data_IF_738025887217
#
_entry.id   IF_738025887217
#
_cell.length_a   1.000
_cell.length_b   1.000
_cell.length_c   1.000
_cell.angle_alpha   90.00
_cell.angle_beta   90.00
_cell.angle_gamma   90.00
#
_symmetry.space_group_name_H-M   'P 1'
#
loop_
_entity.id
_entity.type
_entity.pdbx_description
1 polymer ?
#
# COMPACT_ATOMS: atom_id res chain seq x y z
N UNK A 1 -4.54 -1.60 -37.31
CA UNK A 1 -3.45 -1.38 -36.71
C UNK A 1 -3.18 -1.06 -35.10
N UNK A 2 -3.15 -2.64 -34.23
CA UNK A 2 -3.47 -2.22 -32.77
C UNK A 2 -1.84 -2.09 -32.65
N UNK A 3 -1.58 -1.09 -32.08
CA UNK A 3 -0.18 -1.06 -31.07
C UNK A 3 -0.32 -1.19 -29.90
N UNK A 4 0.60 -2.65 -29.90
CA UNK A 4 1.08 -3.44 -28.22
C UNK A 4 2.08 -2.28 -27.57
N UNK A 5 1.47 -1.54 -26.38
CA UNK A 5 1.93 -0.90 -25.48
C UNK A 5 3.13 -2.14 -24.50
N UNK A 6 4.29 -2.38 -25.10
CA UNK A 6 5.07 -2.96 -24.03
C UNK A 6 5.07 -2.27 -22.63
N UNK A 7 4.47 -3.11 -22.01
CA UNK A 7 4.96 -2.75 -20.14
C UNK A 7 6.82 -3.36 -20.16
N UNK A 8 7.02 -2.37 -19.58
CA UNK A 8 8.61 -2.94 -19.36
C UNK A 8 8.56 -3.33 -17.98
N UNK A 9 8.63 -4.35 -17.77
CA UNK A 9 8.49 -5.23 -16.55
C UNK A 9 9.93 -4.77 -16.12
N UNK A 10 10.51 -4.28 -15.08
CA UNK A 10 11.67 -4.07 -14.10
C UNK A 10 12.01 -5.68 -13.66
N UNK A 11 12.68 -6.42 -14.13
CA UNK A 11 13.15 -8.02 -13.41
C UNK A 11 13.34 -7.71 -11.94
N UNK A 12 12.01 -8.40 -11.43
CA UNK A 12 11.64 -8.49 -9.99
C UNK A 12 13.33 -9.21 -9.87
N UNK A 13 13.96 -9.05 -8.11
CA UNK A 13 14.62 -9.91 -7.52
C UNK A 13 14.70 -11.17 -7.29
N UNK A 14 15.50 -11.72 -7.71
CA UNK A 14 15.09 -13.44 -7.71
C UNK A 14 15.07 -14.12 -6.04
N UNK A 15 13.84 -14.52 -6.33
CA UNK A 15 12.94 -15.09 -5.63
C UNK A 15 13.26 -16.69 -4.99
N UNK A 16 14.00 -16.39 -3.64
CA UNK A 16 13.58 -17.78 -2.52
C UNK A 16 12.47 -18.50 -2.64
N UNK A 17 12.14 -19.66 -3.15
CA UNK A 17 11.26 -20.43 -2.74
C UNK A 17 9.73 -20.00 -3.17
N UNK A 18 9.49 -19.65 -4.67
CA UNK A 18 8.08 -19.53 -5.16
C UNK A 18 7.45 -20.90 -5.03
N UNK A 19 6.15 -20.56 -4.37
CA UNK A 19 4.86 -22.00 -4.57
C UNK A 19 4.29 -22.15 -5.85
N UNK A 20 3.59 -23.29 -6.33
CA UNK A 20 3.60 -23.54 -7.53
C UNK A 20 2.67 -23.19 -7.56
N UNK A 21 1.32 -22.41 -6.77
CA UNK A 21 0.17 -22.40 -7.19
C UNK A 21 -0.04 -21.05 -6.74
N UNK A 22 0.99 -20.07 -6.26
CA UNK A 22 0.57 -18.82 -6.27
C UNK A 22 0.61 -17.41 -7.55
N UNK A 23 -0.62 -16.95 -7.79
CA UNK A 23 0.07 -16.44 -9.30
C UNK A 23 1.00 -15.04 -8.57
N UNK A 24 1.70 -14.09 -9.29
CA UNK A 24 2.58 -13.48 -8.98
C UNK A 24 2.15 -12.04 -8.53
N UNK A 25 2.09 -11.89 -7.73
CA UNK A 25 0.96 -10.58 -6.99
C UNK A 25 1.52 -9.53 -7.44
N UNK A 26 2.20 -9.25 -8.70
CA UNK A 26 3.15 -8.04 -9.05
C UNK A 26 2.48 -8.19 -10.65
N UNK A 27 1.83 -9.60 -10.86
CA UNK A 27 1.28 -9.55 -12.13
C UNK A 27 -0.39 -9.36 -12.61
N UNK A 28 -0.63 -9.13 -10.77
CA UNK A 28 -2.18 -8.90 -10.37
C UNK A 28 -2.62 -7.39 -11.09
N UNK A 29 -3.93 -7.16 -11.26
CA UNK A 29 -4.18 -5.86 -11.15
C UNK A 29 -4.43 -5.01 -9.84
N UNK A 30 -4.59 -3.62 -9.61
CA UNK A 30 -5.08 -3.35 -8.46
C UNK A 30 -6.24 -4.21 -7.54
N UNK A 31 -7.30 -4.62 -8.42
CA UNK A 31 -8.17 -4.98 -7.93
C UNK A 31 -8.77 -6.42 -7.06
N UNK A 32 -7.57 -7.19 -8.21
CA UNK A 32 -7.54 -8.47 -7.86
C UNK A 32 -6.07 -8.40 -6.53
N UNK A 33 -5.62 -7.95 -6.57
CA UNK A 33 -4.72 -7.58 -5.43
C UNK A 33 -5.35 -7.50 -3.88
N UNK A 34 -6.78 -5.98 -4.08
CA UNK A 34 -7.23 -5.49 -3.37
C UNK A 34 -8.28 -6.87 -2.74
N UNK A 35 -8.58 -7.57 -3.64
CA UNK A 35 -9.89 -8.70 -3.41
C UNK A 35 -9.03 -10.14 -2.70
N UNK A 36 -7.74 -10.51 -2.93
CA UNK A 36 -6.66 -11.53 -2.77
C UNK A 36 -6.02 -11.56 -1.04
N UNK A 37 -5.33 -12.11 -0.24
CA UNK A 37 -6.67 -13.18 0.13
C UNK A 37 -8.52 -13.34 0.13
N UNK A 38 -8.93 -14.00 -0.09
CA UNK A 38 -9.93 -14.42 0.63
C UNK A 38 -10.25 -14.60 2.05
N UNK A 39 -10.81 -13.30 2.91
CA UNK A 39 -11.33 -13.18 4.36
C UNK A 39 -12.54 -13.89 4.17
N UNK A 40 -13.56 -13.15 4.31
CA UNK A 40 -14.99 -13.21 4.75
C UNK A 40 -15.14 -14.70 4.59
N UNK A 41 -14.72 -16.13 4.11
CA UNK A 41 -14.90 -17.59 4.45
C UNK A 41 -14.06 -18.17 5.51
N UNK A 42 -12.90 -17.43 5.96
CA UNK A 42 -12.01 -17.78 7.17
C UNK A 42 -13.25 -17.73 8.37
N UNK A 43 -13.05 -18.94 9.34
CA UNK A 43 -13.72 -19.17 10.44
C UNK A 43 -12.79 -17.99 11.63
N UNK A 44 -11.97 -17.42 11.01
CA UNK A 44 -11.86 -16.60 12.28
C UNK A 44 -11.38 -14.83 11.39
N UNK A 45 -12.89 -14.80 10.34
CA UNK A 45 -12.44 -13.19 9.86
C UNK A 45 -13.08 -12.50 11.24
N UNK A 46 -13.43 -12.06 12.05
CA UNK A 46 -13.66 -11.47 13.09
C UNK A 46 -12.28 -10.71 13.84
N UNK A 47 -11.64 -11.83 14.00
CA UNK A 47 -10.38 -11.85 14.94
C UNK A 47 -9.33 -11.17 14.11
N UNK A 48 -9.35 -11.00 12.60
CA UNK A 48 -8.56 -9.85 11.11
C UNK A 48 -9.16 -8.50 11.73
N UNK A 49 -10.93 -8.50 11.46
CA UNK A 49 -11.34 -7.57 11.54
C UNK A 49 -11.28 -6.70 12.77
N UNK A 50 -10.91 -7.26 13.93
CA UNK A 50 -10.72 -6.12 15.24
C UNK A 50 -9.21 -5.84 15.12
N UNK A 51 -8.89 -6.79 14.71
CA UNK A 51 -7.11 -6.42 14.83
C UNK A 51 -6.81 -5.49 14.23
N UNK A 52 -7.54 -5.61 12.42
CA UNK A 52 -7.41 -4.25 11.54
C UNK A 52 -8.38 -2.55 12.05
N UNK A 53 -9.11 -3.17 12.98
CA UNK A 53 -10.23 -1.90 13.53
C UNK A 53 -9.10 -1.62 14.49
N UNK A 54 -8.35 -2.17 15.54
CA UNK A 54 -7.69 -1.44 16.33
C UNK A 54 -6.41 -0.54 15.94
N UNK A 55 -5.77 -1.29 14.90
CA UNK A 55 -4.55 -0.81 13.56
C UNK A 55 -5.00 0.53 12.94
N UNK A 56 -5.84 0.41 12.45
CA UNK A 56 -6.75 1.76 11.55
C UNK A 56 -6.95 2.82 12.61
N UNK A 57 -7.34 2.37 14.22
CA UNK A 57 -7.21 3.92 15.62
C UNK A 57 -6.01 4.08 15.36
N UNK A 58 -4.91 3.01 15.53
CA UNK A 58 -3.63 3.52 16.18
C UNK A 58 -2.95 4.35 14.67
N UNK A 59 -3.65 3.93 13.59
CA UNK A 59 -2.82 5.16 12.34
C UNK A 59 -3.69 6.38 12.97
N UNK A 60 -4.95 6.97 12.75
CA UNK A 60 -5.62 7.58 13.14
C UNK A 60 -5.43 8.46 14.50
N UNK A 61 -4.69 7.80 15.70
CA UNK A 61 -4.10 8.50 16.46
C UNK A 61 -2.99 9.23 16.30
N UNK A 62 -2.18 8.85 14.82
CA UNK A 62 -1.12 8.73 14.87
C UNK A 62 -1.42 9.99 13.88
N UNK A 63 -2.41 10.50 13.74
CA UNK A 63 -2.63 11.67 12.67
C UNK A 63 -2.41 11.59 11.33
N UNK A 64 -3.04 9.97 11.24
CA UNK A 64 -3.37 9.51 9.65
C UNK A 64 -4.63 9.82 9.26
N UNK A 65 -4.84 10.00 7.65
CA UNK A 65 -6.29 10.07 7.47
C UNK A 65 -6.23 8.24 7.10
N UNK A 66 -7.64 7.90 7.97
CA UNK A 66 -8.14 6.26 7.48
C UNK A 66 -8.72 5.55 7.50
N UNK A 67 -8.86 5.19 6.20
CA UNK A 67 -10.61 4.42 6.14
C UNK A 67 -10.35 3.35 6.36
N UNK A 68 -11.62 2.11 6.37
CA UNK A 68 -11.72 0.92 6.70
C UNK A 68 -12.29 0.23 5.11
N UNK A 69 -12.14 -0.49 4.92
CA UNK A 69 -12.64 -1.06 3.70
C UNK A 69 -13.14 -2.90 3.96
N UNK A 70 -13.88 -3.52 2.74
CA UNK A 70 -14.12 -4.79 2.74
C UNK A 70 -14.73 -5.20 3.92
N UNK A 71 -15.80 -4.43 5.05
CA UNK A 71 -16.21 -5.07 6.08
C UNK A 71 -15.31 -4.85 6.90
N UNK A 72 -14.09 -4.56 6.91
CA UNK A 72 -12.99 -4.39 8.27
C UNK A 72 -11.77 -4.92 8.03
N UNK A 73 -11.61 -5.40 6.84
CA UNK A 73 -10.75 -6.78 6.63
C UNK A 73 -9.50 -5.72 5.85
N UNK A 74 -9.76 -4.97 5.25
CA UNK A 74 -8.28 -3.82 4.52
C UNK A 74 -8.39 -2.11 4.89
N UNK A 75 -7.31 -1.94 5.31
CA UNK A 75 -7.06 -0.78 5.81
C UNK A 75 -6.35 0.21 4.46
N UNK A 76 -7.04 1.17 4.41
CA UNK A 76 -6.48 2.15 3.11
C UNK A 76 -6.13 3.60 4.16
N UNK A 77 -4.78 3.84 4.63
CA UNK A 77 -4.42 4.78 4.90
C UNK A 77 -3.71 6.18 3.41
N UNK A 78 -4.05 7.49 3.70
CA UNK A 78 -3.90 8.29 2.70
C UNK A 78 -3.08 9.58 3.42
N UNK A 79 -1.94 9.63 2.18
CA UNK A 79 -0.87 10.39 2.38
C UNK A 79 -0.82 11.59 1.38
N UNK A 80 -1.72 13.10 1.53
CA UNK A 80 -1.08 14.18 0.37
C UNK A 80 0.48 13.82 0.14
N UNK A 81 0.38 14.13 -1.27
CA UNK A 81 1.88 14.25 -2.53
C UNK A 81 2.57 15.09 -2.19
N UNK A 82 2.04 15.82 -1.54
CA UNK A 82 2.80 17.58 -1.39
C UNK A 82 3.51 17.14 0.33
N UNK A 83 3.21 16.27 0.82
CA UNK A 83 3.86 15.89 2.27
C UNK A 83 5.10 15.05 1.83
N UNK A 84 4.67 14.20 1.02
CA UNK A 84 5.91 13.27 0.50
C UNK A 84 6.84 14.00 -0.78
N UNK A 85 6.37 14.80 -1.52
CA UNK A 85 7.03 15.49 -2.79
C UNK A 85 7.26 17.03 -2.78
N UNK A 86 8.23 17.67 -3.47
CA UNK A 86 8.15 18.99 -3.69
C UNK A 86 7.67 19.08 -4.65
N UNK A 87 7.03 20.49 -4.66
CA UNK A 87 5.81 20.71 -6.42
C UNK A 87 6.70 20.41 -7.87
N UNK A 88 5.74 19.11 -8.84
CA UNK A 88 6.37 18.89 -9.74
C UNK A 88 8.06 17.76 -9.28
N UNK A 89 8.29 17.50 -8.14
CA UNK A 89 9.17 17.05 -7.79
C UNK A 89 8.76 14.85 -7.99
N UNK A 90 9.82 14.47 -8.20
CA UNK A 90 9.19 12.92 -7.34
C UNK A 90 10.51 12.46 -6.72
N UNK A 91 11.72 13.26 -6.12
CA UNK A 91 11.81 12.62 -4.97
C UNK A 91 11.51 13.03 -3.62
N UNK A 92 11.72 12.11 -2.80
CA UNK A 92 11.17 12.09 -1.52
C UNK A 92 11.65 12.93 -0.59
N UNK A 93 11.26 14.01 0.18
CA UNK A 93 11.71 14.93 1.16
C UNK A 93 11.61 14.24 2.34
N UNK A 94 12.51 14.73 3.16
CA UNK A 94 12.66 13.94 4.76
C UNK A 94 11.89 13.88 5.60
N UNK A 95 10.44 14.69 5.36
CA UNK A 95 9.09 14.55 5.84
C UNK A 95 8.64 13.57 5.27
N UNK A 96 8.46 12.79 3.73
CA UNK A 96 8.35 12.38 3.71
C UNK A 96 8.54 10.64 3.65
N UNK A 97 9.52 10.48 3.87
CA UNK A 97 10.22 9.80 4.33
C UNK A 97 10.46 9.12 6.09
N UNK A 98 10.10 10.51 6.72
CA UNK A 98 9.43 9.81 8.00
C UNK A 98 7.87 9.80 7.91
N UNK A 99 7.26 9.90 7.02
CA UNK A 99 5.43 9.52 7.12
C UNK A 99 5.79 8.16 6.45
N UNK A 100 6.55 7.26 5.93
CA UNK A 100 6.46 6.40 5.53
C UNK A 100 6.91 5.13 6.52
N UNK A 101 7.96 6.00 7.47
CA UNK A 101 8.44 4.66 8.44
C UNK A 101 7.58 3.80 9.14
N UNK A 102 6.66 3.78 9.54
CA UNK A 102 5.81 3.37 10.54
C UNK A 102 5.40 2.16 9.58
N UNK A 103 4.87 2.43 8.23
CA UNK A 103 4.79 0.83 7.35
C UNK A 103 5.92 -0.13 7.54
N UNK A 104 7.18 0.58 7.47
CA UNK A 104 8.19 -0.81 8.07
C UNK A 104 7.84 -1.56 8.92
N UNK A 105 7.30 -1.31 9.93
CA UNK A 105 7.01 -2.14 11.11
C UNK A 105 5.80 -3.43 10.43
N UNK A 106 5.15 -3.27 9.10
CA UNK A 106 4.55 -4.32 8.60
C UNK A 106 4.85 -4.73 7.85
N UNK A 107 6.11 -4.94 7.76
CA UNK A 107 6.46 -5.49 6.46
C UNK A 107 7.92 -6.62 7.46
N UNK A 108 8.29 -6.21 9.05
CA UNK A 108 8.60 -6.97 9.58
C UNK A 108 8.69 -8.65 9.41
N UNK A 109 6.99 -9.20 9.42
CA UNK A 109 6.78 -10.23 9.20
C UNK A 109 6.23 -10.00 7.62
N UNK A 110 7.22 -11.30 6.63
CA UNK A 110 6.77 -11.19 5.56
C UNK A 110 5.68 -11.82 5.34
N UNK A 111 4.65 -11.69 4.74
CA UNK A 111 3.17 -12.60 3.71
C UNK A 111 2.29 -12.08 5.27
N UNK A 112 2.06 -11.24 6.41
CA UNK A 112 1.41 -10.72 7.36
C UNK A 112 0.47 -9.76 6.87
N UNK A 113 1.08 -8.74 6.23
CA UNK A 113 0.28 -7.59 4.99
C UNK A 113 1.11 -7.81 3.64
N UNK A 114 0.29 -7.46 3.14
CA UNK A 114 0.60 -7.00 1.57
C UNK A 114 0.09 -5.36 1.35
N UNK A 115 1.40 -4.65 1.14
CA UNK A 115 0.96 -3.37 0.92
C UNK A 115 1.11 -2.89 -0.20
N UNK A 116 -0.46 -2.31 -0.81
CA UNK A 116 -0.48 -1.46 -2.18
C UNK A 116 -0.02 -0.50 -2.25
N UNK A 117 0.84 0.35 -2.68
CA UNK A 117 1.52 1.61 -2.93
C UNK A 117 0.83 2.37 -4.02
N UNK A 118 -0.75 3.16 -4.44
CA UNK A 118 -0.97 3.54 -5.08
C UNK A 118 -1.11 5.12 -5.05
N UNK A 119 -0.42 5.38 -6.29
CA UNK A 119 -0.13 6.88 -6.38
C UNK A 119 -1.17 7.68 -7.21
N UNK A 120 -1.65 8.30 -7.37
CA UNK A 120 -2.86 9.33 -7.84
C UNK A 120 -2.29 10.71 -8.23
N UNK A 121 -2.71 11.61 -9.39
CA UNK A 121 -2.55 13.12 -10.03
C UNK A 121 -3.95 13.77 -9.85
N UNK A 122 -3.98 14.92 -9.60
CA UNK A 122 -5.05 15.22 -10.17
C UNK A 122 -4.92 15.74 -12.00
N UNK A 123 -5.92 16.58 -12.85
CA UNK A 123 -6.05 16.42 -13.98
C UNK A 123 -5.55 17.71 -14.31
N UNK A 124 -4.59 18.16 -13.42
CA UNK A 124 -3.44 19.48 -14.24
C UNK A 124 -2.46 18.31 -14.99
N UNK A 125 -2.63 18.91 -16.55
CA UNK A 125 -1.80 18.44 -17.41
C UNK A 125 -1.95 16.85 -18.37
N UNK A 126 -1.45 16.19 -18.91
CA UNK A 126 -2.35 15.26 -20.47
C UNK A 126 -2.18 14.00 -19.30
N UNK A 127 -2.91 13.06 -19.67
CA UNK A 127 -3.42 11.52 -19.55
C UNK A 127 -2.02 11.42 -18.91
N UNK A 128 -1.25 11.22 -20.45
CA UNK A 128 0.64 10.84 -20.27
C UNK A 128 1.36 11.19 -19.29
N UNK A 129 1.43 12.36 -18.59
CA UNK A 129 2.16 13.01 -18.10
C UNK A 129 2.04 12.64 -16.43
N UNK A 130 0.50 12.73 -16.30
CA UNK A 130 -0.05 12.52 -14.53
C UNK A 130 0.63 10.81 -14.52
N UNK A 131 0.02 10.33 -15.68
CA UNK A 131 0.80 8.61 -15.83
C UNK A 131 2.11 8.92 -15.12
N UNK A 132 3.02 9.23 -16.02
CA UNK A 132 4.36 9.22 -16.08
C UNK A 132 4.74 9.93 -14.79
N UNK A 133 4.25 11.14 -14.24
CA UNK A 133 4.42 11.50 -12.81
C UNK A 133 4.34 10.88 -11.81
N UNK A 134 3.42 9.47 -11.92
CA UNK A 134 2.51 9.37 -10.57
C UNK A 134 3.45 7.77 -10.42
N UNK A 135 3.84 7.29 -11.80
CA UNK A 135 4.81 6.39 -12.01
C UNK A 135 6.11 6.59 -11.57
N UNK A 136 6.71 7.16 -11.53
CA UNK A 136 8.46 7.96 -11.08
C UNK A 136 8.12 8.13 -9.81
N UNK A 137 6.57 8.64 -9.14
CA UNK A 137 6.89 8.51 -7.44
C UNK A 137 6.78 7.55 -6.78
N UNK A 138 5.55 6.65 -7.31
CA UNK A 138 5.46 5.65 -6.77
C UNK A 138 6.40 4.47 -6.21
N UNK A 139 7.56 4.65 -8.08
CA UNK A 139 8.81 3.81 -7.89
C UNK A 139 9.65 4.94 -6.91
N UNK A 140 9.75 5.81 -6.61
CA UNK A 140 11.06 6.44 -5.53
C UNK A 140 9.99 6.02 -4.21
N UNK A 141 9.26 6.15 -3.44
CA UNK A 141 8.28 5.54 -2.41
C UNK A 141 8.51 3.72 -2.35
N UNK A 142 8.36 3.27 -3.37
CA UNK A 142 8.95 1.84 -3.48
C UNK A 142 10.43 1.57 -3.07
N UNK A 143 11.27 2.16 -4.27
CA UNK A 143 12.52 1.93 -3.77
C UNK A 143 13.16 2.50 -2.55
N UNK A 144 12.72 3.44 -1.69
CA UNK A 144 12.51 3.99 -0.53
C UNK A 144 12.38 2.62 0.63
N UNK A 145 11.33 1.91 0.19
CA UNK A 145 10.83 0.74 1.10
C UNK A 145 12.24 -0.46 0.54
N UNK A 146 12.46 -0.77 -0.30
CA UNK A 146 13.34 -1.26 -1.08
C UNK A 146 15.13 -1.49 0.23
N UNK A 147 15.14 -0.18 0.21
CA UNK A 147 16.78 0.54 1.11
C UNK A 147 16.04 0.36 3.02
N UNK A 148 15.39 0.00 2.79
CA UNK A 148 14.82 -0.21 4.55
C UNK A 148 14.00 -1.49 5.26
N UNK A 149 14.14 -2.64 4.19
CA UNK A 149 13.15 -3.45 4.58
C UNK A 149 12.67 -4.49 3.22
N UNK A 150 12.28 -6.08 3.76
CA UNK A 150 11.99 -6.90 2.32
C UNK A 150 11.01 -6.23 1.77
N UNK A 151 10.37 -6.50 0.53
CA UNK A 151 9.34 -5.98 -0.62
C UNK A 151 8.60 -6.88 -1.47
N UNK A 152 9.02 -8.23 -0.61
CA UNK A 152 8.28 -9.22 -1.07
C UNK A 152 6.76 -9.36 -1.45
N UNK A 153 5.84 -8.64 -0.52
CA UNK A 153 4.74 -8.21 -0.46
C UNK A 153 4.32 -6.78 -0.64
N UNK A 154 5.26 -6.12 -1.43
CA UNK A 154 4.85 -4.67 -1.67
C UNK A 154 4.71 -4.15 -3.01
N UNK A 155 3.70 -3.63 -3.75
CA UNK A 155 3.01 -3.92 -4.84
C UNK A 155 2.81 -1.97 -5.30
N UNK A 156 4.10 -1.73 -6.40
CA UNK A 156 3.69 -0.41 -6.46
C UNK A 156 2.56 -0.16 -8.18
N UNK A 157 1.16 1.09 -7.88
CA UNK A 157 0.47 1.22 -8.72
C UNK A 157 0.96 2.41 -8.79
N UNK A 158 0.73 3.20 -10.41
CA UNK A 158 0.35 4.56 -11.05
C UNK A 158 -0.55 4.39 -11.21
N UNK A 159 -1.76 5.62 -11.40
CA UNK A 159 -2.91 5.41 -11.66
C UNK A 159 -3.32 7.09 -12.48
N UNK A 160 -2.16 8.35 -12.14
CA UNK A 160 -2.00 9.02 -13.07
C UNK A 160 -3.79 9.99 -12.58
N UNK A 161 -4.09 10.32 -13.35
CA UNK A 161 -5.27 11.14 -12.97
C UNK A 161 -6.70 10.06 -13.50
N UNK A 162 -6.92 9.05 -13.32
CA UNK A 162 -7.96 8.08 -13.75
C UNK A 162 -9.34 7.79 -12.94
N UNK A 163 -8.44 8.16 -11.72
CA UNK A 163 -9.30 7.62 -10.22
C UNK A 163 -9.26 8.89 -9.22
N UNK A 164 -10.13 10.00 -9.42
CA UNK A 164 -9.98 11.09 -8.46
C UNK A 164 -11.32 11.09 -7.40
N UNK A 165 -10.30 10.97 -6.27
CA UNK A 165 -11.14 11.21 -4.69
C UNK A 165 -12.59 12.27 -4.63
N UNK A 166 -12.54 13.27 -5.56
CA UNK A 166 -13.01 14.44 -5.88
C UNK A 166 -13.16 14.87 -7.03
N UNK A 167 -14.22 15.74 -7.21
CA UNK A 167 -14.12 16.33 -8.30
C UNK A 167 -13.11 17.71 -8.85
N UNK A 168 -11.90 17.71 -9.67
CA UNK A 168 -10.99 18.55 -10.22
C UNK A 168 -11.56 20.13 -10.13
N UNK A 169 -12.29 20.46 -9.36
CA UNK A 169 -13.01 22.25 -10.14
C UNK A 169 -12.81 22.92 -9.04
N UNK A 170 -11.60 22.30 -8.08
CA UNK A 170 -11.34 23.86 -7.13
C UNK A 170 -9.61 23.22 -7.03
N UNK A 171 -9.00 24.11 -6.07
CA UNK A 171 -7.35 24.04 -5.90
C UNK A 171 -7.39 22.90 -5.02
N UNK A 172 -8.40 22.80 -4.17
CA UNK A 172 -8.48 22.53 -2.34
C UNK A 172 -8.54 20.75 -3.09
N UNK A 173 -9.80 20.50 -3.56
CA UNK A 173 -9.84 19.41 -4.60
C UNK A 173 -8.91 18.54 -5.51
N UNK A 174 -8.46 19.46 -6.20
CA UNK A 174 -7.18 18.96 -7.05
C UNK A 174 -6.01 18.42 -5.85
N UNK A 175 -6.00 19.22 -4.74
CA UNK A 175 -4.74 18.83 -3.49
C UNK A 175 -5.07 17.39 -3.05
N UNK A 176 -6.07 17.34 -2.70
CA UNK A 176 -6.88 15.86 -2.57
C UNK A 176 -6.80 14.82 -3.59
N UNK A 177 -6.96 14.92 -4.28
CA UNK A 177 -6.61 14.17 -5.42
C UNK A 177 -4.90 13.80 -5.80
N UNK A 178 -4.32 14.86 -5.65
CA UNK A 178 -2.80 14.24 -5.47
C UNK A 178 -2.47 13.84 -4.45
N UNK A 179 -2.44 12.45 -4.13
CA UNK A 179 -2.42 11.38 -2.80
C UNK A 179 -1.14 10.38 -3.49
N UNK A 180 -1.16 9.55 -2.38
CA UNK A 180 -0.70 8.61 -2.37
C UNK A 180 -1.47 7.58 -1.51
N UNK A 181 -2.18 6.47 -1.71
CA UNK A 181 -3.20 5.29 -0.73
C UNK A 181 -2.40 4.37 -0.51
N UNK A 182 -2.10 3.79 0.72
CA UNK A 182 -1.50 2.80 1.03
C UNK A 182 -2.62 1.18 1.90
N UNK A 183 -2.64 0.73 1.10
CA UNK A 183 -4.01 -0.84 1.46
C UNK A 183 -2.88 -1.72 2.48
N UNK A 184 -3.25 -1.81 3.35
CA UNK A 184 -2.85 -3.11 4.13
C UNK A 184 -3.79 -3.99 3.89
N UNK A 185 -3.38 -4.91 3.09
CA UNK A 185 -4.33 -6.29 2.72
C UNK A 185 -3.76 -7.01 3.95
N UNK A 186 -4.59 -7.90 4.17
CA UNK A 186 -4.20 -9.05 5.18
C UNK A 186 -3.76 -10.10 4.16
N UNK A 187 -2.88 -10.74 4.43
CA UNK A 187 -1.95 -11.74 3.54
C UNK A 187 -1.80 -13.34 4.66
N UNK A 188 -1.30 -14.19 4.12
CA UNK A 188 -1.79 -15.52 4.47
C UNK A 188 -0.74 -16.15 5.79
N UNK A 189 0.34 -15.31 6.07
CA UNK A 189 0.73 -15.58 7.73
C UNK A 189 -0.31 -14.90 8.56
N UNK A 190 -0.86 -14.00 7.97
CA UNK A 190 -1.74 -13.09 9.28
C UNK A 190 -2.95 -14.34 9.13
N UNK A 191 -3.41 -14.73 7.72
CA UNK A 191 -4.54 -15.51 8.46
C UNK A 191 -4.57 -16.73 9.29
N UNK A 192 -2.99 -17.62 8.80
CA UNK A 192 -2.66 -18.78 9.51
C UNK A 192 -2.73 -18.40 10.83
N UNK A 193 -1.54 -17.21 11.73
CA UNK A 193 -2.06 -16.66 12.90
C UNK A 193 -3.68 -16.44 12.96
N UNK A 194 -4.32 -16.03 12.67
CA UNK A 194 -5.78 -15.86 13.04
C UNK A 194 -6.28 -17.36 13.35
N UNK A 195 -6.10 -18.22 12.62
CA UNK A 195 -6.74 -19.53 12.90
C UNK A 195 -5.90 -19.90 14.00
N UNK A 196 -4.59 -19.60 14.39
CA UNK A 196 -4.09 -20.23 15.86
C UNK A 196 -4.49 -19.63 16.82
N UNK A 197 -5.61 -18.31 16.70
CA UNK A 197 -6.15 -17.25 17.82
C UNK A 197 -4.80 -16.41 18.45
N UNK A 198 -4.06 -16.39 17.25
CA UNK A 198 -2.29 -15.64 17.85
C UNK A 198 -2.28 -14.02 17.01
N UNK A 199 -3.56 -13.64 16.00
CA UNK A 199 -3.64 -12.22 16.26
C UNK A 199 -3.60 -11.25 17.27
N UNK A 200 -2.80 -10.65 17.92
CA UNK A 200 -2.92 -9.74 18.74
C UNK A 200 -2.15 -8.41 18.40
N UNK A 201 -2.10 -7.46 18.44
CA UNK A 201 -1.35 -5.68 18.89
C UNK A 201 -0.62 -5.70 19.50
N UNK A 202 -0.26 -6.57 20.32
CA UNK A 202 0.65 -7.38 21.30
C UNK A 202 1.76 -7.75 20.73
N UNK A 203 1.62 -8.45 19.73
CA UNK A 203 3.11 -8.53 18.99
C UNK A 203 4.08 -8.00 18.36
N UNK A 204 3.70 -6.53 17.84
CA UNK A 204 4.55 -5.72 17.58
C UNK A 204 5.42 -4.91 18.89
N UNK A 205 4.94 -5.32 19.87
CA UNK A 205 5.43 -4.35 21.37
C UNK A 205 5.90 -5.52 21.74
N UNK A 206 6.64 -7.02 21.60
CA UNK A 206 7.19 -7.76 22.69
C UNK A 206 8.66 -7.55 22.38
N UNK A 207 9.31 -6.83 21.65
CA UNK A 207 10.54 -6.42 21.48
C UNK A 207 11.61 -5.69 22.69
N UNK A 208 10.58 -4.42 22.86
CA UNK A 208 11.16 -3.62 23.63
C UNK A 208 11.35 -3.99 25.63
N UNK A 209 11.08 -4.99 25.98
CA UNK A 209 11.31 -5.73 27.30
C UNK A 209 11.83 -6.71 27.41
N UNK A 210 12.66 -6.70 26.60
CA UNK A 210 14.24 -7.97 26.69
C UNK A 210 15.54 -6.94 26.70
N UNK A 211 15.75 -6.34 27.26
CA UNK A 211 17.09 -5.89 27.19
C UNK A 211 17.25 -5.02 28.47
#
# INVERSE_FOLDING_TARGET
>A
MLAAVAVLVLAAPQRMDARPDDEDIYDLSLDDNLMTPEIRNNKHADLIEDYQLEMAMAFKKSNYEVEVMRDGEVIVVTLPASTLFAPNDTVLTTLGQARLKPFLSMLKNPGFYKLLLVMHSDNTGSPEYTLELTRARVNNVFDWFVDNASVDYVVPYALGDSEPLVDNNSIENRKRNRRLEIYLVPEHFMLQQAKKGKVHIGIMNKEKDKN
#
